data_IF_906082088483
#
_entry.id   IF_906082088483
#
_cell.length_a   1.000
_cell.length_b   1.000
_cell.length_c   1.000
_cell.angle_alpha   90.00
_cell.angle_beta   90.00
_cell.angle_gamma   90.00
#
_symmetry.space_group_name_H-M   'P 1'
#
loop_
_entity.id
_entity.type
_entity.pdbx_description
1 polymer ?
#
# COMPACT_ATOMS: atom_id res chain seq x y z
N UNK A 1 -23.93 11.72 10.18
CA UNK A 1 -22.99 11.52 11.23
C UNK A 1 -21.61 12.59 10.43
N UNK A 2 -20.83 12.39 11.47
CA UNK A 2 -19.34 12.51 11.40
C UNK A 2 -18.24 11.55 11.01
N UNK A 3 -17.69 11.49 10.16
CA UNK A 3 -16.60 10.68 9.81
C UNK A 3 -14.94 10.84 9.92
N UNK A 4 -14.25 10.68 10.60
CA UNK A 4 -13.11 11.21 11.56
C UNK A 4 -12.33 9.89 10.49
N UNK A 5 -11.18 10.30 9.72
CA UNK A 5 -10.03 9.41 9.79
C UNK A 5 -8.66 10.80 9.47
N UNK A 6 -8.10 10.22 10.98
CA UNK A 6 -6.51 10.37 11.13
C UNK A 6 -5.19 9.68 11.34
N UNK A 7 -3.99 10.56 10.97
CA UNK A 7 -3.39 8.89 10.96
C UNK A 7 -2.54 9.03 12.58
N UNK A 8 -3.16 9.39 13.43
CA UNK A 8 -2.79 8.88 14.94
C UNK A 8 -3.56 8.49 15.67
N UNK A 9 -4.90 8.34 15.07
CA UNK A 9 -5.82 7.82 15.80
C UNK A 9 -7.28 6.95 15.18
N UNK A 10 -6.41 6.76 13.82
CA UNK A 10 -7.07 5.31 13.01
C UNK A 10 -8.45 6.39 12.54
N UNK A 11 -9.77 5.24 12.39
CA UNK A 11 -11.18 5.72 12.08
C UNK A 11 -12.08 6.26 13.54
N UNK A 12 -12.61 7.10 13.66
CA UNK A 12 -13.72 7.63 14.51
C UNK A 12 -15.28 8.17 13.79
N UNK A 13 -16.08 8.12 14.61
CA UNK A 13 -17.74 8.24 14.12
C UNK A 13 -18.35 9.33 15.31
N UNK A 14 -19.44 9.96 14.69
CA UNK A 14 -20.22 10.12 15.70
C UNK A 14 -21.67 10.35 15.25
N UNK A 15 -22.78 9.87 15.98
CA UNK A 15 -24.22 10.65 15.14
C UNK A 15 -24.15 11.55 15.32
N UNK A 16 -25.13 12.17 14.47
CA UNK A 16 -25.98 13.55 14.17
C UNK A 16 -26.30 14.16 15.45
N UNK A 17 -25.95 14.56 16.49
CA UNK A 17 -26.12 14.73 17.27
C UNK A 17 -25.56 15.15 18.78
N UNK A 18 -24.31 14.17 19.00
CA UNK A 18 -23.52 13.83 19.69
C UNK A 18 -22.31 14.73 19.17
N UNK A 19 -21.75 15.18 20.15
CA UNK A 19 -20.07 16.30 20.23
C UNK A 19 -19.01 15.15 20.05
N UNK A 20 -19.34 14.27 20.64
CA UNK A 20 -17.76 12.95 21.23
C UNK A 20 -17.88 12.77 19.85
N UNK A 21 -16.53 12.12 19.40
CA UNK A 21 -16.12 10.95 18.31
C UNK A 21 -16.00 9.73 19.46
N UNK A 22 -16.49 8.97 18.13
CA UNK A 22 -16.61 7.26 19.05
C UNK A 22 -15.09 6.99 18.48
N UNK A 23 -14.01 5.99 18.45
CA UNK A 23 -13.30 5.43 17.88
C UNK A 23 -13.33 3.77 17.56
N UNK A 24 -13.71 3.72 16.15
CA UNK A 24 -13.93 2.81 15.14
C UNK A 24 -12.91 1.75 15.45
N UNK A 25 -12.09 1.88 14.83
CA UNK A 25 -10.59 1.26 15.07
C UNK A 25 -9.22 1.97 14.34
N UNK A 26 -7.78 1.30 14.60
CA UNK A 26 -6.58 1.52 13.36
C UNK A 26 -6.59 1.10 12.29
N UNK A 27 -5.87 1.54 12.00
CA UNK A 27 -5.88 1.29 10.56
C UNK A 27 -5.24 -0.89 10.32
N UNK A 28 -4.49 -0.90 11.07
CA UNK A 28 -3.92 -2.20 11.22
C UNK A 28 -4.61 -3.31 11.64
N UNK A 29 -5.61 -2.80 12.43
CA UNK A 29 -6.97 -3.42 12.56
C UNK A 29 -8.20 -3.73 11.23
N UNK A 30 -8.00 -3.37 10.29
CA UNK A 30 -8.91 -3.35 8.80
C UNK A 30 -8.58 -4.41 8.13
N UNK A 31 -9.75 -5.01 8.04
CA UNK A 31 -9.30 -6.67 6.91
C UNK A 31 -9.99 -6.09 5.29
N UNK A 32 -11.12 -5.54 5.48
CA UNK A 32 -11.44 -5.59 3.75
C UNK A 32 -12.45 -3.89 3.70
N UNK A 33 -12.35 -3.10 2.78
CA UNK A 33 -13.36 -2.55 2.25
C UNK A 33 -14.45 -2.65 1.54
N UNK A 34 -15.04 -2.70 1.72
CA UNK A 34 -15.78 -2.71 -0.04
C UNK A 34 -16.84 -1.48 -0.30
N UNK A 35 -17.46 -1.48 -1.22
CA UNK A 35 -18.21 -0.50 -2.14
C UNK A 35 -19.11 -0.71 -2.75
N UNK A 36 -20.75 -0.55 -1.88
CA UNK A 36 -21.94 -1.33 -2.84
C UNK A 36 -22.46 0.10 -3.26
N UNK A 37 -23.93 -0.42 -4.02
CA UNK A 37 -24.84 0.95 -4.37
C UNK A 37 -25.59 0.71 -2.98
N UNK A 38 -25.80 2.13 -2.71
CA UNK A 38 -26.79 2.44 -1.75
C UNK A 38 -28.11 1.92 -1.59
N UNK A 39 -29.15 1.39 -0.67
CA UNK A 39 -30.25 0.64 -1.07
C UNK A 39 -31.22 1.58 -0.79
N UNK A 40 -31.38 3.07 -0.82
CA UNK A 40 -32.32 4.07 -0.98
C UNK A 40 -32.80 3.80 -2.05
N UNK A 41 -34.29 4.17 -2.10
CA UNK A 41 -35.07 4.02 -3.35
C UNK A 41 -35.26 5.53 -3.30
N UNK A 42 -35.21 6.48 -4.73
CA UNK A 42 -35.57 7.59 -5.34
C UNK A 42 -34.70 7.81 -6.41
N UNK A 43 -34.72 9.04 -6.86
CA UNK A 43 -34.06 9.31 -7.42
C UNK A 43 -32.74 9.77 -7.49
N UNK A 44 -31.92 9.44 -6.42
CA UNK A 44 -30.89 9.71 -5.75
C UNK A 44 -30.12 8.44 -5.87
N UNK A 45 -30.14 7.83 -7.19
CA UNK A 45 -29.25 6.53 -7.49
C UNK A 45 -27.58 6.57 -7.34
N UNK A 46 -27.12 7.76 -6.97
CA UNK A 46 -25.80 8.23 -6.68
C UNK A 46 -24.87 7.44 -5.71
N UNK A 47 -25.48 7.03 -4.49
CA UNK A 47 -24.98 7.04 -3.39
C UNK A 47 -24.20 5.75 -3.12
N UNK A 48 -23.38 5.31 -2.20
CA UNK A 48 -22.51 4.16 -2.03
C UNK A 48 -22.49 4.27 -0.43
N UNK A 49 -22.91 2.90 -0.20
CA UNK A 49 -22.42 2.29 0.87
C UNK A 49 -21.03 2.12 1.12
N UNK A 50 -20.26 1.96 1.82
CA UNK A 50 -18.82 1.73 2.43
C UNK A 50 -18.47 1.39 3.65
N UNK A 51 -18.54 -0.16 3.51
CA UNK A 51 -17.95 -0.99 4.57
C UNK A 51 -16.78 -1.29 4.87
N UNK A 52 -16.35 -0.94 6.17
CA UNK A 52 -15.19 -1.17 6.62
C UNK A 52 -15.74 -2.86 7.62
N UNK A 53 -14.42 -3.50 7.14
CA UNK A 53 -14.26 -4.61 8.35
C UNK A 53 -13.06 -5.00 9.21
N UNK A 54 -13.28 -5.18 10.31
CA UNK A 54 -12.07 -5.49 11.26
C UNK A 54 -11.65 -6.94 11.52
N UNK A 55 -10.87 -6.93 12.08
CA UNK A 55 -10.24 -8.58 12.65
C UNK A 55 -10.84 -9.26 13.35
N UNK A 56 -12.11 -8.45 14.15
CA UNK A 56 -12.83 -9.36 14.61
C UNK A 56 -14.31 -9.18 14.15
N UNK A 57 -14.20 -9.02 12.95
CA UNK A 57 -15.28 -8.81 12.06
C UNK A 57 -16.69 -7.84 12.80
N UNK A 58 -16.47 -6.75 13.96
CA UNK A 58 -16.92 -5.35 13.63
C UNK A 58 -17.30 -4.99 12.06
N UNK A 59 -18.13 -4.36 11.69
CA UNK A 59 -18.50 -3.67 10.87
C UNK A 59 -18.82 -2.07 10.79
N UNK A 60 -18.22 -1.21 10.37
CA UNK A 60 -18.52 0.35 10.16
C UNK A 60 -19.48 0.11 8.70
N UNK A 61 -20.29 0.88 8.39
CA UNK A 61 -20.93 1.08 7.46
C UNK A 61 -21.16 2.69 7.86
N UNK A 62 -20.73 3.42 6.31
CA UNK A 62 -21.09 4.56 5.79
C UNK A 62 -21.38 4.81 4.64
N UNK A 63 -22.49 5.77 4.45
CA UNK A 63 -23.04 6.53 3.40
C UNK A 63 -22.65 7.24 2.74
N UNK A 64 -21.81 7.21 1.37
CA UNK A 64 -20.91 8.18 0.62
C UNK A 64 -22.33 8.96 -0.47
N UNK A 65 -22.17 10.67 -0.62
CA UNK A 65 -23.16 11.06 -1.95
C UNK A 65 -22.51 10.51 -3.00
N UNK A 66 -21.91 9.94 -3.52
CA UNK A 66 -21.80 9.73 -4.47
C UNK A 66 -20.57 8.36 -4.69
N UNK A 67 -20.10 7.72 -6.02
CA UNK A 67 -18.76 6.96 -6.11
C UNK A 67 -17.72 8.09 -5.82
N UNK A 68 -17.17 9.24 -6.34
CA UNK A 68 -16.43 9.98 -6.40
C UNK A 68 -15.78 10.28 -4.69
N UNK A 69 -16.86 10.28 -3.55
CA UNK A 69 -16.73 10.92 -2.26
C UNK A 69 -16.30 9.40 -1.75
N UNK A 70 -16.71 8.20 -1.99
CA UNK A 70 -16.08 7.25 -1.47
C UNK A 70 -15.24 6.35 -1.54
N UNK A 71 -14.77 6.70 -2.89
CA UNK A 71 -13.49 6.82 -3.17
C UNK A 71 -12.03 6.99 -2.99
N UNK A 72 -12.31 8.61 -2.64
CA UNK A 72 -11.59 9.43 -1.98
C UNK A 72 -11.35 9.18 -0.50
N UNK A 73 -12.50 8.24 0.58
CA UNK A 73 -12.68 8.01 1.20
C UNK A 73 -11.66 6.17 1.62
N UNK A 74 -11.85 5.67 0.65
CA UNK A 74 -11.60 4.37 0.56
C UNK A 74 -9.69 4.75 0.42
N UNK A 75 -9.36 5.59 -0.66
CA UNK A 75 -8.05 6.16 -1.19
C UNK A 75 -7.52 6.60 0.03
N UNK A 76 -7.59 7.47 1.12
CA UNK A 76 -7.50 8.09 2.39
C UNK A 76 -6.71 6.87 2.94
N UNK A 77 -7.75 6.28 3.61
CA UNK A 77 -7.55 4.85 4.20
C UNK A 77 -6.23 3.73 3.91
N UNK A 78 -6.40 3.42 2.40
CA UNK A 78 -5.54 2.56 1.77
C UNK A 78 -4.00 3.77 2.30
N UNK A 79 -4.07 4.40 1.89
CA UNK A 79 -2.49 5.96 1.74
C UNK A 79 -2.10 5.67 3.35
N UNK A 80 -2.95 5.75 4.44
CA UNK A 80 -2.68 5.28 5.80
C UNK A 80 -2.03 3.81 6.26
N UNK A 81 -2.84 2.74 5.76
CA UNK A 81 -2.34 1.43 5.99
C UNK A 81 -1.14 1.11 4.92
N UNK A 82 -1.08 1.98 3.92
CA UNK A 82 0.45 1.62 3.68
C UNK A 82 1.82 2.46 3.81
N UNK A 83 1.48 3.56 4.93
CA UNK A 83 2.29 4.08 5.81
C UNK A 83 2.42 3.55 6.75
N UNK A 84 1.29 3.04 7.93
CA UNK A 84 1.40 2.40 9.28
C UNK A 84 1.33 0.87 9.03
N UNK A 85 1.01 0.24 8.67
CA UNK A 85 0.99 -1.15 8.03
C UNK A 85 1.87 -1.82 7.19
N UNK A 86 1.18 -1.83 6.07
CA UNK A 86 1.98 -2.48 5.17
C UNK A 86 2.07 -1.95 3.93
N UNK A 87 3.06 -1.01 3.52
CA UNK A 87 3.69 -0.57 2.05
C UNK A 87 3.66 -1.15 1.18
N UNK A 88 2.80 -2.56 0.70
CA UNK A 88 2.70 -3.32 -0.50
C UNK A 88 1.19 -3.30 -0.55
N UNK A 89 0.18 -3.27 0.16
CA UNK A 89 -1.14 -3.89 0.29
C UNK A 89 -1.72 -2.49 -0.38
N UNK A 90 -2.92 -2.80 -0.87
CA UNK A 90 -4.24 -1.87 -1.09
C UNK A 90 -5.82 -2.77 -1.02
N UNK A 91 -6.49 -2.11 -0.77
CA UNK A 91 -7.76 -2.54 -0.05
C UNK A 91 -8.78 -3.09 -1.46
N UNK A 92 -8.70 -1.87 -2.65
CA UNK A 92 -9.35 -2.04 -4.22
C UNK A 92 -8.35 -1.82 -5.11
N UNK A 93 -8.35 -2.43 -6.29
CA UNK A 93 -7.43 -2.09 -7.41
C UNK A 93 -8.27 -0.60 -7.98
N UNK A 94 -9.20 -0.08 -7.81
CA UNK A 94 -10.37 1.46 -8.51
C UNK A 94 -9.15 2.56 -7.41
N UNK A 95 -8.46 2.67 -6.56
CA UNK A 95 -8.16 3.64 -5.62
C UNK A 95 -6.35 3.12 -5.38
N UNK A 96 -6.32 2.00 -5.65
CA UNK A 96 -4.33 1.51 -5.87
C UNK A 96 -3.64 2.46 -6.97
N UNK A 97 -2.89 2.94 -6.04
CA UNK A 97 -1.76 3.29 -7.09
C UNK A 97 -1.25 2.65 -7.64
N UNK A 98 -1.02 3.13 -9.57
CA UNK A 98 -0.90 2.32 -10.30
C UNK A 98 0.75 1.77 -10.52
N UNK A 99 1.61 2.31 -10.21
CA UNK A 99 3.16 2.05 -9.68
C UNK A 99 2.88 0.92 -8.51
N UNK A 100 1.95 0.55 -7.51
CA UNK A 100 2.06 -0.36 -6.96
C UNK A 100 1.33 -1.69 -7.03
N UNK A 101 0.61 -1.70 -8.20
CA UNK A 101 0.15 -2.59 -8.58
C UNK A 101 1.20 -3.35 -9.90
N UNK A 102 2.20 -2.82 -10.20
CA UNK A 102 3.00 -3.04 -11.16
C UNK A 102 4.51 -3.62 -10.34
N UNK A 103 4.39 -2.73 -9.00
CA UNK A 103 5.69 -3.71 -7.92
C UNK A 103 5.07 -4.65 -7.21
N UNK A 104 3.53 -4.51 -7.39
CA UNK A 104 3.29 -6.29 -6.33
C UNK A 104 2.82 -7.11 -7.23
N UNK A 105 3.18 -7.16 -9.10
CA UNK A 105 3.34 -7.77 -10.14
C UNK A 105 4.97 -8.72 -10.52
N UNK A 106 5.50 -7.40 -10.20
CA UNK A 106 7.06 -7.64 -10.51
C UNK A 106 7.74 -7.87 -8.94
N UNK A 107 6.81 -8.29 -8.19
CA UNK A 107 7.53 -8.61 -6.87
C UNK A 107 8.51 -8.07 -5.99
N UNK A 108 8.51 -6.68 -7.17
CA UNK A 108 9.38 -5.62 -6.69
C UNK A 108 8.87 -4.50 -5.60
N UNK A 109 10.32 -4.18 -4.31
CA UNK A 109 9.57 -3.32 -3.08
C UNK A 109 9.58 -2.12 -3.56
N UNK A 110 9.21 -0.96 -3.42
CA UNK A 110 9.19 0.62 -2.77
C UNK A 110 10.94 0.88 -2.84
N UNK A 111 10.52 2.69 -2.85
CA UNK A 111 11.74 3.06 -2.57
C UNK A 111 12.38 2.38 -0.95
N UNK A 112 12.57 1.57 -0.90
CA UNK A 112 13.51 0.90 0.50
C UNK A 112 14.93 1.32 0.37
N UNK A 113 15.54 1.19 1.91
CA UNK A 113 17.05 1.64 2.03
C UNK A 113 17.61 0.59 1.79
N UNK A 114 18.98 0.36 1.34
CA UNK A 114 20.21 -0.47 1.04
C UNK A 114 20.04 -1.50 2.41
N UNK A 115 20.06 -0.88 3.19
CA UNK A 115 20.11 -1.48 4.97
C UNK A 115 18.87 -2.89 5.01
N UNK A 116 17.80 -1.95 4.51
CA UNK A 116 16.66 -3.10 4.54
C UNK A 116 16.98 -3.58 3.58
N UNK A 117 17.01 -3.60 2.73
CA UNK A 117 16.97 -4.71 1.60
C UNK A 117 18.31 -6.19 1.89
N UNK A 118 19.54 -5.12 2.56
CA UNK A 118 20.22 -6.21 2.99
C UNK A 118 20.24 -7.19 4.20
N UNK A 119 19.23 -6.62 5.35
CA UNK A 119 18.51 -7.20 6.11
C UNK A 119 17.55 -8.17 6.02
N UNK A 120 16.66 -7.89 5.04
CA UNK A 120 16.00 -9.20 4.60
C UNK A 120 16.36 -9.80 3.36
N UNK A 121 17.89 -10.30 3.03
CA UNK A 121 18.66 -11.24 3.24
C UNK A 121 19.44 -11.99 3.79
N UNK A 122 19.81 -11.31 4.67
CA UNK A 122 20.62 -11.72 5.91
C UNK A 122 19.30 -12.61 7.00
N UNK A 123 18.42 -12.38 6.89
CA UNK A 123 17.11 -12.99 7.81
C UNK A 123 16.60 -14.45 6.70
N UNK A 124 16.75 -14.16 5.33
CA UNK A 124 16.56 -15.37 4.20
C UNK A 124 18.22 -16.25 4.67
N UNK A 125 18.86 -16.33 5.66
CA UNK A 125 20.47 -16.84 5.67
C UNK A 125 21.17 -16.31 4.11
N UNK A 126 21.30 -15.09 3.88
CA UNK A 126 22.72 -14.75 3.39
C UNK A 126 22.84 -16.08 1.77
N UNK A 127 21.85 -16.56 1.43
CA UNK A 127 21.80 -17.82 0.11
C UNK A 127 22.55 -16.94 -1.21
N UNK A 128 23.52 -17.51 -1.59
CA UNK A 128 24.13 -17.30 -2.62
C UNK A 128 23.27 -17.05 -3.55
N UNK A 129 23.06 -16.00 -4.78
CA UNK A 129 22.07 -15.56 -5.86
C UNK A 129 20.73 -15.34 -5.42
N UNK A 130 20.75 -15.50 -4.08
CA UNK A 130 19.46 -14.49 -3.91
C UNK A 130 19.43 -13.20 -4.15
N UNK A 131 18.06 -12.27 -4.62
CA UNK A 131 18.41 -10.59 -4.43
C UNK A 131 17.38 -10.38 -4.08
N UNK A 132 17.22 -8.82 -3.98
CA UNK A 132 15.76 -7.86 -3.77
C UNK A 132 15.56 -7.16 -4.37
N UNK A 133 14.26 -6.94 -5.07
CA UNK A 133 14.52 -6.05 -6.51
C UNK A 133 13.40 -4.77 -5.40
N UNK A 134 14.04 -3.88 -5.97
CA UNK A 134 13.47 -2.71 -4.87
C UNK A 134 13.54 -1.05 -6.43
N UNK A 135 12.37 -0.20 -6.13
CA UNK A 135 12.82 1.00 -6.94
C UNK A 135 13.99 1.74 -5.90
N UNK A 136 14.34 2.34 -7.15
CA UNK A 136 15.42 3.76 -6.66
C UNK A 136 14.98 4.36 -5.42
N UNK A 137 15.58 5.23 -4.37
CA UNK A 137 14.76 6.42 -3.77
C UNK A 137 15.49 7.39 -4.38
N UNK A 138 16.12 7.72 -5.28
CA UNK A 138 16.75 8.71 -5.74
C UNK A 138 15.97 8.91 -7.15
N UNK A 139 15.73 8.13 -7.81
CA UNK A 139 15.20 8.11 -9.12
C UNK A 139 14.23 7.52 -10.09
N UNK A 140 12.91 7.97 -9.74
CA UNK A 140 11.81 7.06 -10.29
C UNK A 140 11.21 6.52 -11.58
N UNK A 141 12.58 6.22 -11.99
CA UNK A 141 12.59 5.52 -13.28
C UNK A 141 13.88 4.23 -13.61
N UNK A 142 14.41 4.41 -12.40
CA UNK A 142 15.25 3.13 -11.70
C UNK A 142 15.02 1.90 -10.97
N UNK A 143 15.18 1.17 -11.02
CA UNK A 143 15.37 0.07 -10.19
C UNK A 143 17.27 -0.32 -9.45
N UNK A 144 17.22 -1.06 -8.41
CA UNK A 144 17.90 -1.33 -8.03
C UNK A 144 17.65 -2.57 -7.53
N UNK A 145 18.91 -3.70 -8.16
CA UNK A 145 18.91 -5.32 -7.35
C UNK A 145 20.00 -5.13 -6.50
N UNK A 146 19.29 -5.89 -5.42
CA UNK A 146 20.66 -6.20 -4.03
C UNK A 146 20.57 -7.45 -4.23
N UNK A 147 22.32 -8.33 -4.59
CA UNK A 147 22.20 -9.77 -4.74
C UNK A 147 23.06 -9.95 -3.33
N UNK A 148 22.90 -10.78 -3.23
CA UNK A 148 24.03 -11.55 -1.96
C UNK A 148 24.60 -12.71 -3.04
N UNK A 149 26.05 -12.24 -2.90
CA UNK A 149 27.25 -13.01 -3.57
C UNK A 149 27.84 -13.90 -2.68
N UNK A 150 28.96 -14.60 -2.88
CA UNK A 150 29.60 -15.50 -1.73
C UNK A 150 31.11 -14.93 -2.45
N UNK A 151 31.71 -14.62 -1.47
CA UNK A 151 33.07 -14.23 -1.58
C UNK A 151 34.18 -15.36 -0.31
N UNK A 152 35.29 -15.68 -0.69
CA UNK A 152 36.15 -15.74 0.31
C UNK A 152 36.24 -15.54 1.54
N UNK A 153 35.73 -14.45 2.13
CA UNK A 153 35.75 -13.87 3.59
C UNK A 153 34.07 -14.27 3.50
N UNK A 154 33.34 -15.01 2.96
CA UNK A 154 32.07 -14.86 3.27
C UNK A 154 31.02 -14.37 2.63
N UNK A 155 29.89 -14.01 2.76
CA UNK A 155 28.64 -13.54 1.91
C UNK A 155 29.04 -11.90 1.86
N UNK A 156 28.73 -11.15 0.68
CA UNK A 156 28.78 -9.75 0.37
C UNK A 156 27.34 -9.90 -0.35
N UNK A 157 27.04 -8.51 -0.38
CA UNK A 157 25.73 -7.54 -1.19
C UNK A 157 26.09 -6.37 -1.84
N UNK A 158 26.05 -7.18 -3.23
CA UNK A 158 26.34 -6.14 -4.30
C UNK A 158 24.87 -5.48 -5.05
N UNK A 159 24.75 -3.84 -5.48
CA UNK A 159 23.79 -3.15 -5.24
C UNK A 159 24.34 -3.13 -7.52
N UNK A 160 22.99 -3.80 -8.43
CA UNK A 160 22.87 -3.10 -10.07
C UNK A 160 22.51 -2.07 -9.93
N UNK A 161 22.47 -0.91 -11.06
CA UNK A 161 21.29 -0.06 -11.40
C UNK A 161 20.36 -1.05 -12.27
N UNK A 162 19.47 -0.76 -12.70
CA UNK A 162 18.43 -1.38 -13.75
C UNK A 162 17.69 0.11 -14.36
N UNK A 163 17.68 0.38 -15.08
CA UNK A 163 17.02 1.61 -15.85
C UNK A 163 15.66 1.23 -16.88
N UNK A 164 14.95 1.77 -16.79
CA UNK A 164 13.78 1.96 -17.44
C UNK A 164 13.92 3.09 -18.47
N UNK A 165 14.11 2.48 -20.00
CA UNK A 165 14.25 3.52 -21.06
C UNK A 165 12.49 4.13 -21.27
N UNK A 166 12.32 5.37 -21.69
CA UNK A 166 10.98 5.84 -22.01
C UNK A 166 10.32 5.09 -22.67
N UNK A 167 10.54 3.84 -23.44
CA UNK A 167 9.68 2.73 -24.42
C UNK A 167 9.36 1.72 -23.01
N UNK A 168 9.68 1.96 -22.17
CA UNK A 168 9.23 -0.01 -21.39
C UNK A 168 10.34 -0.84 -21.26
N UNK A 169 11.61 -0.51 -21.87
CA UNK A 169 12.66 -1.10 -21.98
C UNK A 169 13.61 -1.49 -20.87
N UNK A 170 14.14 -2.62 -20.27
CA UNK A 170 14.73 -2.33 -19.25
C UNK A 170 16.49 -2.97 -19.47
N UNK A 171 17.26 -2.31 -19.14
CA UNK A 171 18.62 -2.51 -19.06
C UNK A 171 19.42 -2.18 -18.01
N UNK A 172 20.52 -3.49 -17.51
CA UNK A 172 21.06 -3.86 -16.46
C UNK A 172 22.35 -2.54 -16.24
N UNK A 173 22.46 -1.32 -15.98
CA UNK A 173 23.83 -0.59 -15.94
C UNK A 173 25.39 -1.25 -16.10
N UNK A 174 26.01 -1.16 -17.11
CA UNK A 174 27.47 -1.38 -17.13
C UNK A 174 27.62 -2.78 -17.36
N UNK A 175 26.32 -3.36 -18.17
CA UNK A 175 26.34 -4.48 -19.49
C UNK A 175 25.39 -3.58 -20.41
N UNK A 176 26.65 -3.17 -21.44
CA UNK A 176 26.38 -2.70 -22.75
C UNK A 176 26.91 -3.05 -23.93
#
# INVERSE_FOLDING_TARGET
GLLRVAGDSGIAWSSGGQEALQPFCDFPEIVDISIKQAPCVGPAGEHRLVTVTRTDNQILEAEFPGLPAALSFVALVDGYFRLISDSRHFFCKEVAPPRLLEEVAEQCHGPITLDFAINKLKTQGSRPGSYVLRRSPQDFDCFLLTVCVQTPLGPDYKGCLIRCDPTGTFSLAGLG
#
